data_IF_596466205159
#
_entry.id   IF_596466205159
#
_cell.length_a   1.000
_cell.length_b   1.000
_cell.length_c   1.000
_cell.angle_alpha   90.00
_cell.angle_beta   90.00
_cell.angle_gamma   90.00
#
_symmetry.space_group_name_H-M   'P 1'
#
loop_
_entity.id
_entity.type
_entity.pdbx_description
1 polymer ?
#
# COMPACT_ATOMS: atom_id res chain seq x y z
N UNK A 1 6.97 -5.82 12.05
CA UNK A 1 5.25 -5.94 12.16
C UNK A 1 4.54 -7.00 12.09
N UNK A 2 3.87 -7.15 13.36
CA UNK A 2 3.44 -8.40 14.08
C UNK A 2 2.07 -8.37 12.90
N UNK A 3 2.08 -9.87 12.40
CA UNK A 3 0.91 -10.31 11.31
C UNK A 3 -0.55 -11.01 12.63
N UNK A 4 -1.02 -10.35 13.28
CA UNK A 4 -1.96 -10.96 14.06
C UNK A 4 -2.39 -12.46 13.96
N UNK A 5 -2.20 -13.31 14.71
CA UNK A 5 -2.88 -14.89 14.54
C UNK A 5 -3.33 -14.81 15.92
N UNK A 6 -4.34 -15.36 15.26
CA UNK A 6 -6.06 -16.12 16.05
C UNK A 6 -5.94 -16.60 17.57
N UNK A 7 -6.30 -16.07 18.80
CA UNK A 7 -5.77 -16.58 20.04
C UNK A 7 -6.25 -16.16 21.00
N UNK A 8 -6.55 -16.34 22.74
CA UNK A 8 -6.96 -15.53 23.51
C UNK A 8 -5.94 -13.98 23.92
N UNK A 9 -4.80 -13.89 23.13
CA UNK A 9 -4.00 -12.36 22.30
C UNK A 9 -5.22 -11.46 21.44
N UNK A 10 -5.88 -12.31 20.97
CA UNK A 10 -6.23 -11.37 19.71
C UNK A 10 -7.75 -10.38 20.30
N UNK A 11 -8.20 -10.79 21.48
CA UNK A 11 -9.21 -9.95 22.61
C UNK A 11 -8.55 -9.08 23.17
N UNK A 12 -7.04 -8.47 23.70
CA UNK A 12 -5.69 -8.41 23.85
C UNK A 12 -5.87 -7.04 23.09
N UNK A 13 -5.43 -7.76 20.99
CA UNK A 13 -4.88 -6.62 20.55
C UNK A 13 -5.90 -6.20 19.80
N UNK A 14 -7.12 -6.76 19.77
CA UNK A 14 -8.13 -5.70 19.05
C UNK A 14 -8.38 -4.20 20.28
N UNK A 15 -7.93 -4.28 21.28
CA UNK A 15 -7.76 -3.29 22.59
C UNK A 15 -6.29 -2.70 22.17
N UNK A 16 -5.43 -2.86 21.50
CA UNK A 16 -4.43 -2.43 21.54
C UNK A 16 -4.56 -1.53 19.84
N UNK A 17 -4.09 -0.19 20.07
CA UNK A 17 -4.10 0.93 19.11
C UNK A 17 -2.58 0.46 18.75
N UNK A 18 -2.40 -0.06 17.63
CA UNK A 18 -1.15 0.08 16.44
C UNK A 18 -1.22 0.63 15.33
N UNK A 19 -0.13 1.28 15.06
CA UNK A 19 -0.07 1.97 13.73
C UNK A 19 -0.43 1.39 12.08
N UNK A 20 -0.50 -0.22 12.58
CA UNK A 20 -0.81 -1.01 11.44
C UNK A 20 -0.40 -2.58 11.88
N UNK A 21 -2.10 -3.04 11.91
CA UNK A 21 -2.37 -4.48 12.07
C UNK A 21 -2.81 -4.84 10.85
N UNK A 22 -2.44 -6.34 10.99
CA UNK A 22 -3.61 -7.23 9.78
C UNK A 22 -4.05 -8.37 10.45
N UNK A 23 -5.19 -8.36 10.80
CA UNK A 23 -6.15 -9.60 10.88
C UNK A 23 -6.38 -10.35 9.94
N UNK A 24 -6.21 -11.93 9.85
CA UNK A 24 -7.57 -12.78 9.07
C UNK A 24 -8.55 -13.09 9.62
N UNK A 25 -9.42 -13.05 8.66
CA UNK A 25 -10.87 -13.04 9.16
C UNK A 25 -11.24 -14.85 9.45
N UNK A 26 -11.06 -15.98 8.92
CA UNK A 26 -10.90 -17.01 9.49
C UNK A 26 -9.43 -18.29 9.17
N UNK A 27 -9.01 -17.54 9.98
CA UNK A 27 -7.46 -18.97 10.26
C UNK A 27 -7.87 -19.84 10.56
N UNK A 28 -7.09 -21.11 10.37
CA UNK A 28 -7.05 -22.53 10.06
C UNK A 28 -6.39 -22.73 10.74
N UNK A 29 -6.27 -24.04 11.61
CA UNK A 29 -4.66 -24.93 11.65
C UNK A 29 -4.21 -25.61 10.35
N UNK A 30 -3.48 -25.97 10.48
CA UNK A 30 -2.32 -26.94 9.82
C UNK A 30 -3.17 -28.34 9.92
N UNK A 31 -3.53 -29.08 8.55
CA UNK A 31 -3.68 -30.56 8.97
C UNK A 31 -2.51 -31.10 8.97
N UNK A 32 -1.21 -30.74 8.40
CA UNK A 32 0.13 -31.08 8.06
C UNK A 32 1.23 -30.14 9.61
N UNK A 33 1.46 -30.87 10.47
CA UNK A 33 1.75 -29.74 12.01
C UNK A 33 3.10 -30.53 12.26
N UNK A 34 3.88 -30.34 13.07
CA UNK A 34 4.95 -30.67 13.14
C UNK A 34 4.83 -30.42 14.95
N UNK A 35 5.87 -31.46 15.90
CA UNK A 35 5.95 -31.64 16.96
C UNK A 35 6.29 -30.44 17.49
N UNK A 36 6.93 -29.76 16.99
CA UNK A 36 8.15 -28.12 17.50
C UNK A 36 6.66 -27.48 17.26
N UNK A 37 5.59 -27.13 16.68
CA UNK A 37 4.12 -26.40 16.57
C UNK A 37 3.65 -26.77 17.51
N UNK A 38 3.11 -27.62 18.00
CA UNK A 38 2.35 -27.74 18.92
C UNK A 38 2.80 -27.60 20.42
N UNK A 39 4.28 -28.07 20.64
CA UNK A 39 5.57 -27.85 22.01
C UNK A 39 5.45 -26.13 21.86
N UNK A 40 5.00 -25.34 20.87
CA UNK A 40 5.70 -23.70 20.94
C UNK A 40 3.92 -23.28 20.99
N UNK A 41 2.73 -23.91 20.73
CA UNK A 41 1.60 -23.48 20.60
C UNK A 41 1.05 -22.99 19.73
N UNK A 42 1.39 -22.88 18.62
CA UNK A 42 1.24 -22.34 17.59
C UNK A 42 0.21 -22.91 16.96
N UNK A 43 -0.38 -24.01 16.93
CA UNK A 43 -1.13 -24.69 16.85
C UNK A 43 -2.46 -23.90 17.03
N UNK A 44 -2.43 -23.42 18.41
CA UNK A 44 -3.93 -22.73 18.47
C UNK A 44 -3.49 -21.13 17.65
N UNK A 45 -2.45 -20.91 17.38
CA UNK A 45 -2.12 -19.67 16.68
C UNK A 45 -2.20 -19.74 15.44
N UNK A 46 -3.55 -19.67 15.08
CA UNK A 46 -3.83 -20.15 13.29
C UNK A 46 -3.57 -18.83 12.22
N UNK A 47 -2.25 -18.86 11.80
CA UNK A 47 -1.84 -17.86 10.68
C UNK A 47 -1.99 -17.88 9.35
N UNK A 48 -3.23 -19.01 9.14
CA UNK A 48 -2.94 -18.96 7.49
C UNK A 48 -4.90 -19.39 7.54
N UNK A 49 -4.77 -19.68 5.77
CA UNK A 49 -6.35 -20.72 5.50
C UNK A 49 -5.71 -21.79 4.77
N UNK A 50 -6.06 -23.14 5.02
CA UNK A 50 -5.93 -24.48 4.17
C UNK A 50 -6.75 -24.70 2.66
N UNK A 51 -6.20 -24.49 1.64
CA UNK A 51 -6.54 -24.08 0.38
C UNK A 51 -6.30 -25.75 -0.34
N UNK A 52 -7.40 -25.97 -1.21
CA UNK A 52 -7.36 -26.69 -2.15
C UNK A 52 -6.78 -26.18 -2.99
N UNK A 53 -5.09 -27.07 -4.13
CA UNK A 53 -4.63 -26.50 -4.98
C UNK A 53 -4.88 -27.43 -6.32
N UNK A 54 -4.80 -26.89 -7.04
CA UNK A 54 -4.67 -28.43 -8.14
C UNK A 54 -3.57 -27.80 -9.18
N UNK A 55 -2.55 -28.44 -9.55
CA UNK A 55 -1.25 -28.30 -9.94
C UNK A 55 -1.65 -28.43 -11.72
N UNK A 56 -1.92 -27.52 -12.43
CA UNK A 56 -2.00 -27.82 -14.10
C UNK A 56 -2.03 -26.55 -14.44
N UNK A 57 -1.42 -26.95 -15.96
CA UNK A 57 -1.75 -26.04 -16.46
C UNK A 57 -3.15 -25.76 -17.40
N UNK A 58 -3.47 -24.50 -17.06
CA UNK A 58 -5.11 -24.37 -17.54
C UNK A 58 -5.28 -22.86 -18.59
N UNK A 59 -5.09 -22.09 -18.52
CA UNK A 59 -5.44 -21.09 -19.44
C UNK A 59 -4.42 -19.88 -19.40
N UNK A 60 -2.87 -20.03 -19.63
CA UNK A 60 -2.01 -18.50 -19.54
C UNK A 60 -1.99 -17.46 -19.25
N UNK A 61 -3.40 -17.51 -18.12
CA UNK A 61 -2.65 -16.88 -16.90
C UNK A 61 -2.28 -17.11 -15.60
N UNK A 62 -1.74 -18.61 -15.81
CA UNK A 62 -0.75 -19.09 -14.86
C UNK A 62 0.74 -19.33 -15.04
N UNK A 63 1.02 -18.17 -16.23
CA UNK A 63 2.55 -18.30 -16.87
C UNK A 63 3.38 -17.19 -15.51
N UNK A 64 4.65 -17.47 -15.49
CA UNK A 64 5.38 -17.03 -14.69
C UNK A 64 4.84 -16.20 -13.65
N UNK A 65 5.14 -17.34 -12.54
CA UNK A 65 4.89 -17.51 -11.19
C UNK A 65 3.05 -17.38 -10.28
N UNK A 66 2.25 -16.79 -11.47
CA UNK A 66 1.15 -16.33 -11.25
C UNK A 66 0.06 -17.31 -11.14
N UNK A 67 -0.87 -17.05 -10.53
CA UNK A 67 -1.45 -17.84 -9.32
C UNK A 67 -3.38 -17.71 -9.93
N UNK A 68 -3.81 -18.71 -10.55
CA UNK A 68 -5.56 -18.21 -10.78
C UNK A 68 -6.52 -19.25 -9.66
N UNK A 69 -7.29 -18.15 -9.20
CA UNK A 69 -8.15 -18.38 -8.08
C UNK A 69 -9.09 -18.23 -8.37
N UNK A 70 -10.64 -19.57 -7.50
CA UNK A 70 -11.80 -19.46 -7.58
C UNK A 70 -12.51 -18.09 -7.27
N UNK A 71 -12.97 -17.37 -7.86
CA UNK A 71 -14.02 -16.29 -7.62
C UNK A 71 -15.17 -16.68 -6.28
N UNK A 72 -15.50 -17.63 -6.34
CA UNK A 72 -16.68 -17.86 -5.54
C UNK A 72 -15.60 -18.35 -4.46
N UNK A 73 -14.65 -18.50 -4.30
CA UNK A 73 -14.17 -19.12 -3.00
C UNK A 73 -13.89 -17.76 -2.21
N UNK A 74 -13.44 -16.68 -2.99
CA UNK A 74 -12.96 -15.18 -2.48
C UNK A 74 -14.71 -14.92 -2.27
N UNK A 75 -15.43 -15.34 -2.85
CA UNK A 75 -16.63 -14.16 -2.28
C UNK A 75 -17.47 -14.74 -1.15
N UNK A 76 -16.87 -16.14 -1.42
CA UNK A 76 -17.45 -16.72 0.58
C UNK A 76 -16.20 -16.00 1.40
N UNK A 77 -15.41 -15.65 1.38
CA UNK A 77 -14.01 -15.26 2.04
C UNK A 77 -12.79 -15.14 2.51
N UNK A 78 -12.87 -16.50 1.42
CA UNK A 78 -11.06 -17.23 1.15
C UNK A 78 -9.98 -15.78 1.22
N UNK A 79 -8.88 -15.66 2.41
CA UNK A 79 -7.76 -15.04 2.02
C UNK A 79 -8.40 -13.68 2.78
N UNK A 80 -9.50 -13.15 3.39
CA UNK A 80 -9.87 -12.30 4.24
C UNK A 80 -9.51 -11.36 5.14
N UNK A 81 -9.14 -10.46 4.89
CA UNK A 81 -7.51 -9.60 6.18
C UNK A 81 -8.91 -8.01 6.24
N UNK A 82 -8.52 -8.17 7.26
CA UNK A 82 -9.06 -6.86 8.42
C UNK A 82 -7.54 -6.19 8.39
N UNK A 83 -7.32 -4.84 7.89
CA UNK A 83 -6.55 -4.04 8.21
C UNK A 83 -6.83 -3.02 9.32
N UNK A 84 -6.41 -3.15 10.13
CA UNK A 84 -6.43 -1.28 11.40
C UNK A 84 -5.47 -1.13 11.03
N UNK A 85 -5.62 0.01 10.71
CA UNK A 85 -4.98 1.45 10.72
C UNK A 85 -4.95 2.68 11.77
N UNK A 86 -4.16 2.32 12.64
CA UNK A 86 -4.01 3.85 13.37
C UNK A 86 -3.94 4.87 12.37
N UNK A 87 -4.77 5.81 12.92
CA UNK A 87 -4.72 7.65 12.40
C UNK A 87 -4.39 8.03 13.97
N UNK A 88 -2.73 8.06 13.94
CA UNK A 88 -2.39 9.35 15.24
C UNK A 88 -2.67 10.75 14.84
N UNK A 89 -3.72 11.66 15.14
CA UNK A 89 -3.85 12.58 15.49
C UNK A 89 -3.39 13.64 16.36
N UNK A 90 -1.96 13.87 17.20
CA UNK A 90 -2.19 14.62 17.76
C UNK A 90 -2.66 16.20 17.46
N UNK A 91 -4.29 16.08 17.90
CA UNK A 91 -4.98 17.69 17.83
C UNK A 91 -4.71 18.34 19.26
N UNK A 92 -3.97 19.25 19.24
CA UNK A 92 -3.78 20.23 20.39
C UNK A 92 -4.77 20.74 20.49
N UNK A 93 -6.09 20.45 21.68
CA UNK A 93 -7.13 20.68 22.23
C UNK A 93 -7.16 20.34 23.27
N UNK A 94 -7.68 20.93 23.99
CA UNK A 94 -8.17 21.02 25.90
C UNK A 94 -9.45 21.03 25.70
N UNK A 95 -10.39 20.09 26.03
CA UNK A 95 -11.40 20.25 26.76
C UNK A 95 -11.58 20.06 28.23
N UNK A 96 -11.55 21.76 28.73
CA UNK A 96 -11.38 21.71 30.75
C UNK A 96 -10.13 21.26 30.96
N UNK A 97 -9.89 22.20 31.96
CA UNK A 97 -9.00 22.21 32.58
C UNK A 97 -7.54 22.50 32.47
N UNK A 98 -6.80 23.49 32.49
CA UNK A 98 -5.31 24.09 32.48
C UNK A 98 -4.19 23.07 31.90
N UNK A 99 -3.93 23.94 31.18
CA UNK A 99 -2.28 24.18 30.91
C UNK A 99 -1.75 23.47 29.83
N UNK A 100 -1.25 23.97 28.43
CA UNK A 100 0.29 23.80 27.92
C UNK A 100 -0.18 22.82 26.88
N UNK A 101 -0.21 23.37 24.87
CA UNK A 101 0.93 23.93 24.37
C UNK A 101 0.21 24.78 23.58
N UNK A 102 0.83 26.10 24.24
CA UNK A 102 0.48 27.19 23.57
C UNK A 102 1.44 27.33 22.82
N UNK A 103 1.04 27.77 21.21
CA UNK A 103 2.07 28.70 20.45
C UNK A 103 2.54 29.99 21.04
N UNK A 104 3.69 30.45 21.31
CA UNK A 104 4.48 31.14 21.90
C UNK A 104 3.07 32.88 22.45
N UNK A 105 2.01 32.68 21.83
CA UNK A 105 1.44 33.76 22.15
C UNK A 105 0.15 33.07 22.93
N UNK A 106 0.21 31.93 23.62
CA UNK A 106 -0.74 31.55 23.89
C UNK A 106 -2.57 31.27 23.57
N UNK A 107 -2.34 30.91 21.95
CA UNK A 107 -3.32 30.79 21.36
C UNK A 107 -3.26 29.18 21.01
N UNK A 108 -4.58 28.45 21.19
CA UNK A 108 -4.50 26.98 20.59
C UNK A 108 -5.77 26.56 19.56
N UNK A 109 -5.04 25.45 19.37
CA UNK A 109 -6.13 24.78 18.03
C UNK A 109 -7.80 24.81 18.66
N UNK A 110 -8.80 24.76 18.09
CA UNK A 110 -10.15 24.86 18.32
C UNK A 110 -10.65 23.32 17.40
N UNK A 111 -11.46 22.32 17.95
CA UNK A 111 -12.52 21.68 17.07
C UNK A 111 -13.65 22.35 16.94
N UNK A 112 -14.55 22.55 16.21
CA UNK A 112 -15.53 23.20 15.88
C UNK A 112 -16.41 22.18 15.53
N UNK A 113 -17.65 22.79 16.00
CA UNK A 113 -18.76 21.98 15.69
C UNK A 113 -19.44 22.07 14.04
N UNK A 114 -19.36 20.51 13.44
CA UNK A 114 -19.53 20.71 11.88
C UNK A 114 -20.85 21.47 11.73
N UNK A 115 -20.64 22.61 10.66
CA UNK A 115 -22.25 23.09 10.04
C UNK A 115 -22.23 22.43 8.83
N UNK A 116 -23.06 22.05 8.83
CA UNK A 116 -24.55 20.94 8.42
C UNK A 116 -25.43 21.78 6.79
N UNK A 117 -24.67 23.07 7.01
CA UNK A 117 -25.94 23.22 5.79
C UNK A 117 -24.77 23.96 4.79
N UNK A 118 -23.48 23.91 5.18
CA UNK A 118 -22.61 24.64 4.03
C UNK A 118 -22.13 23.90 3.03
N UNK A 119 -20.92 24.08 1.71
CA UNK A 119 -21.01 23.90 0.45
C UNK A 119 -20.27 22.08 1.51
N UNK A 120 -19.14 21.89 2.37
CA UNK A 120 -18.29 20.53 2.66
C UNK A 120 -19.21 19.99 3.83
N UNK A 121 -20.89 20.09 3.91
CA UNK A 121 -21.62 19.10 4.14
C UNK A 121 -21.68 18.11 3.99
N UNK A 122 -21.62 17.77 2.87
CA UNK A 122 -21.04 16.27 2.71
C UNK A 122 -19.90 15.36 2.51
N UNK A 123 -19.24 16.31 3.14
CA UNK A 123 -17.74 15.46 3.67
C UNK A 123 -17.46 16.18 5.22
N UNK A 124 -18.74 16.16 5.93
CA UNK A 124 -18.89 16.44 7.09
C UNK A 124 -20.04 15.39 7.64
N UNK A 125 -20.39 14.51 6.80
CA UNK A 125 -21.43 13.51 7.95
C UNK A 125 -20.98 12.61 8.73
N UNK A 126 -19.58 12.41 8.89
CA UNK A 126 -19.38 11.29 9.46
C UNK A 126 -18.78 11.98 11.06
N UNK A 127 -19.17 13.47 10.96
CA UNK A 127 -19.03 14.10 12.23
C UNK A 127 -20.20 13.85 13.20
N UNK A 128 -19.64 13.58 14.67
CA UNK A 128 -20.45 13.86 15.46
C UNK A 128 -20.29 15.48 15.69
N UNK A 129 -21.69 16.01 16.68
CA UNK A 129 -21.49 17.16 17.31
C UNK A 129 -20.38 18.32 17.74
N UNK A 130 -19.47 17.26 18.35
CA UNK A 130 -18.57 17.46 19.03
C UNK A 130 -17.55 17.84 17.83
N UNK A 131 -17.10 17.32 16.02
CA UNK A 131 -16.48 17.84 15.18
C UNK A 131 -15.75 16.72 15.13
N UNK A 132 -15.72 15.37 16.26
CA UNK A 132 -14.98 13.98 15.77
C UNK A 132 -15.72 13.31 15.22
N UNK A 133 -14.68 12.47 14.32
CA UNK A 133 -15.96 11.42 13.96
C UNK A 133 -16.41 10.04 14.93
N UNK A 134 -17.42 9.84 14.98
CA UNK A 134 -18.11 8.37 15.60
C UNK A 134 -17.76 7.44 15.50
N UNK A 135 -17.50 6.29 16.55
CA UNK A 135 -17.29 5.08 16.12
C UNK A 135 -18.59 4.50 15.59
N UNK A 136 -17.78 3.72 14.43
CA UNK A 136 -19.10 2.69 13.81
C UNK A 136 -19.65 3.48 12.15
N UNK A 137 -19.25 4.88 12.37
CA UNK A 137 -19.47 5.46 11.04
C UNK A 137 -18.34 4.79 9.78
N UNK A 138 -19.23 5.25 8.62
CA UNK A 138 -18.23 4.74 7.12
C UNK A 138 -17.38 6.00 7.05
N UNK A 139 -16.28 5.64 6.97
CA UNK A 139 -15.63 7.26 6.08
C UNK A 139 -15.07 6.58 4.57
N UNK A 140 -15.43 7.64 3.96
CA UNK A 140 -14.67 7.37 2.53
C UNK A 140 -13.54 8.51 2.00
N UNK A 141 -13.22 7.94 1.23
CA UNK A 141 -11.92 9.06 0.48
C UNK A 141 -12.44 10.82 0.39
N UNK A 142 -11.37 11.70 1.04
CA UNK A 142 -11.53 12.92 1.22
C UNK A 142 -12.93 13.36 2.32
N UNK A 143 -13.15 12.68 3.15
CA UNK A 143 -14.56 12.85 4.71
C UNK A 143 -13.58 13.15 5.29
N UNK A 144 -13.92 14.37 5.94
CA UNK A 144 -13.23 14.99 7.20
C UNK A 144 -13.49 14.39 8.10
N UNK A 145 -12.77 14.01 9.08
CA UNK A 145 -12.62 12.94 10.38
C UNK A 145 -12.50 13.88 11.49
N UNK A 146 -11.89 15.16 11.40
CA UNK A 146 -11.43 15.91 12.66
C UNK A 146 -12.11 17.25 12.00
N UNK A 147 -12.47 18.12 12.64
CA UNK A 147 -13.19 19.39 12.30
C UNK A 147 -12.23 20.67 12.85
N UNK A 148 -10.88 20.53 12.41
CA UNK A 148 -10.53 21.48 13.20
C UNK A 148 -9.88 23.02 12.43
N UNK A 149 -9.73 23.66 13.71
CA UNK A 149 -9.83 25.33 12.94
C UNK A 149 -8.37 25.57 13.97
N UNK A 150 -7.61 26.22 13.09
CA UNK A 150 -6.25 26.50 13.54
C UNK A 150 -6.20 28.35 13.69
N UNK A 151 -5.32 28.71 14.70
CA UNK A 151 -5.43 30.31 14.67
C UNK A 151 -4.42 30.83 13.35
N UNK A 152 -4.70 32.10 13.01
CA UNK A 152 -3.85 32.77 11.68
C UNK A 152 -2.73 33.36 12.29
N UNK A 153 -2.88 33.63 13.39
CA UNK A 153 -1.72 34.76 14.06
C UNK A 153 -0.62 33.48 15.73
N UNK A 154 0.32 32.95 14.85
CA UNK A 154 1.16 31.76 15.83
C UNK A 154 2.15 32.33 16.56
N UNK A 155 2.57 33.35 15.89
CA UNK A 155 3.80 34.02 16.47
C UNK A 155 3.40 35.33 16.26
N UNK A 156 3.95 35.85 17.47
CA UNK A 156 3.76 37.46 17.99
C UNK A 156 3.31 37.88 19.14
N UNK A 157 2.32 39.22 19.68
CA UNK A 157 1.91 39.97 20.98
C UNK A 157 1.32 38.66 21.15
N UNK A 158 1.29 38.35 22.57
CA UNK A 158 0.13 37.73 23.62
C UNK A 158 -1.77 38.21 23.27
N UNK A 159 -2.51 37.50 22.37
CA UNK A 159 -3.93 37.82 22.48
C UNK A 159 -5.05 37.17 23.18
N UNK A 160 -5.54 38.32 23.97
CA UNK A 160 -6.55 37.93 25.20
C UNK A 160 -8.30 37.99 24.37
N UNK A 161 -8.60 36.79 24.37
CA UNK A 161 -10.34 37.36 23.65
C UNK A 161 -10.60 37.20 21.99
N UNK A 162 -10.08 35.83 21.38
CA UNK A 162 -10.26 35.41 20.53
C UNK A 162 -11.24 35.41 19.73
N UNK A 163 -11.59 36.06 18.32
CA UNK A 163 -12.99 35.89 18.16
C UNK A 163 -12.97 35.02 16.82
N UNK A 164 -14.32 33.91 16.46
CA UNK A 164 -14.49 33.44 15.04
C UNK A 164 -13.72 33.59 13.81
N UNK A 165 -13.56 34.77 13.50
CA UNK A 165 -12.80 35.44 12.68
C UNK A 165 -11.22 35.07 12.79
N UNK A 166 -10.70 35.07 14.03
CA UNK A 166 -9.24 34.93 13.97
C UNK A 166 -8.81 33.46 13.91
N UNK A 167 -10.13 32.49 13.17
CA UNK A 167 -9.03 30.58 13.11
C UNK A 167 -9.76 30.62 11.70
N UNK A 168 -8.21 30.47 11.15
CA UNK A 168 -8.36 29.06 9.81
C UNK A 168 -8.85 28.26 9.39
N UNK A 169 -9.53 27.75 8.72
CA UNK A 169 -9.98 26.57 8.31
C UNK A 169 -9.30 25.00 8.24
N UNK A 170 -8.97 24.60 9.26
CA UNK A 170 -7.75 23.56 8.26
C UNK A 170 -8.77 21.60 9.10
N UNK A 171 -9.17 21.35 8.46
CA UNK A 171 -9.72 20.14 8.34
C UNK A 171 -8.97 18.96 8.08
N UNK A 172 -8.64 18.19 8.85
CA UNK A 172 -7.94 16.92 8.33
C UNK A 172 -8.77 15.81 7.97
N UNK A 173 -8.51 15.33 6.11
CA UNK A 173 -8.97 14.65 5.41
C UNK A 173 -8.35 13.16 5.52
N UNK A 174 -9.71 12.31 5.50
CA UNK A 174 -9.13 10.99 5.33
C UNK A 174 -8.36 10.59 3.86
N UNK A 175 -7.26 10.07 3.43
CA UNK A 175 -6.99 9.91 2.20
C UNK A 175 -6.40 8.10 2.47
N UNK A 176 -7.97 7.54 2.19
CA UNK A 176 -8.47 6.57 1.95
C UNK A 176 -8.02 6.29 0.56
N UNK A 177 -8.18 4.23 0.49
CA UNK A 177 -7.88 3.51 -0.73
C UNK A 177 -9.18 3.57 -1.41
N UNK A 178 -9.14 4.05 -2.80
CA UNK A 178 -10.59 4.21 -3.44
C UNK A 178 -11.80 3.29 -3.56
N UNK A 179 -12.42 3.43 -3.43
CA UNK A 179 -13.80 2.48 -3.71
C UNK A 179 -13.75 1.13 -2.45
N UNK A 180 -13.35 1.05 -1.93
CA UNK A 180 -13.79 0.35 -0.69
C UNK A 180 -13.89 0.90 0.81
N UNK A 181 -15.15 0.35 1.47
CA UNK A 181 -15.14 1.26 2.46
C UNK A 181 -14.74 1.00 3.78
N UNK A 182 -13.94 2.02 4.61
CA UNK A 182 -13.72 2.33 5.88
C UNK A 182 -14.66 2.33 7.06
N UNK A 183 -14.35 1.96 8.24
CA UNK A 183 -15.18 2.36 9.19
C UNK A 183 -14.36 2.81 10.60
N UNK A 184 -14.99 3.73 11.13
CA UNK A 184 -14.20 4.12 12.25
C UNK A 184 -14.64 3.06 13.44
N UNK A 185 -13.60 2.32 13.50
CA UNK A 185 -13.57 1.51 15.06
C UNK A 185 -13.79 1.76 16.18
N UNK A 186 -12.59 2.04 16.30
CA UNK A 186 -12.51 2.88 17.65
C UNK A 186 -12.07 4.29 17.75
N UNK A 187 -12.00 5.58 19.01
CA UNK A 187 -11.48 6.70 19.42
C UNK A 187 -11.16 6.82 20.40
N UNK A 188 -10.01 7.10 20.47
CA UNK A 188 -9.82 7.04 22.01
C UNK A 188 -9.35 8.82 21.85
N UNK A 189 -10.02 9.65 23.31
CA UNK A 189 -9.42 11.00 23.23
C UNK A 189 -8.26 10.48 24.39
N UNK A 190 -6.54 11.41 24.72
CA UNK A 190 -6.12 10.76 25.70
C UNK A 190 -5.13 12.48 26.04
N UNK A 191 -5.36 12.46 27.04
CA UNK A 191 -4.15 13.78 27.79
C UNK A 191 -2.69 13.00 27.64
N UNK A 192 -2.12 14.07 26.90
CA UNK A 192 -0.16 13.95 27.02
C UNK A 192 0.54 14.29 28.80
N UNK A 193 1.44 13.77 29.08
CA UNK A 193 2.34 14.44 29.92
C UNK A 193 2.17 16.19 29.79
N UNK A 194 1.90 16.75 28.32
CA UNK A 194 1.85 18.25 28.14
C UNK A 194 0.16 18.66 28.85
N UNK A 195 -0.07 18.22 29.12
CA UNK A 195 -1.70 18.17 29.39
C UNK A 195 -2.44 18.63 28.04
N UNK A 196 -1.99 17.99 26.96
CA UNK A 196 -2.36 18.52 25.42
C UNK A 196 -3.63 17.23 25.10
N UNK A 197 -4.83 17.22 24.60
CA UNK A 197 -5.58 16.42 24.54
C UNK A 197 -5.07 15.80 23.05
N UNK A 198 -5.05 14.75 22.85
CA UNK A 198 -4.98 14.14 21.43
C UNK A 198 -5.69 13.19 21.52
N UNK A 199 -6.21 12.87 19.82
CA UNK A 199 -7.43 12.19 19.60
C UNK A 199 -6.32 10.47 18.05
N UNK A 200 -7.09 9.59 18.93
CA UNK A 200 -6.31 8.73 18.66
C UNK A 200 -8.03 7.81 17.86
N UNK A 201 -7.27 7.48 16.42
CA UNK A 201 -8.33 7.16 15.76
C UNK A 201 -7.72 5.22 15.02
N UNK A 202 -8.69 4.51 15.07
CA UNK A 202 -8.54 3.25 15.14
C UNK A 202 -9.36 3.07 13.23
N UNK A 203 -8.98 2.88 12.57
CA UNK A 203 -9.96 2.66 11.06
C UNK A 203 -9.93 1.40 10.39
N UNK A 204 -10.78 0.51 10.72
CA UNK A 204 -11.14 -0.74 10.36
C UNK A 204 -11.32 -0.67 9.07
N UNK A 205 -10.37 -1.90 7.76
CA UNK A 205 -10.85 -2.12 6.56
C UNK A 205 -11.00 -3.37 6.26
N UNK A 206 -11.91 -3.78 5.78
CA UNK A 206 -12.01 -5.22 5.41
C UNK A 206 -11.10 -5.52 3.45
N UNK A 207 -10.47 -5.62 3.60
CA UNK A 207 -9.79 -6.11 2.21
C UNK A 207 -9.74 -7.48 1.91
N UNK A 208 -9.92 -7.56 0.38
CA UNK A 208 -10.15 -8.68 -0.65
C UNK A 208 -8.61 -9.04 -0.75
N UNK A 209 -8.38 -10.48 -0.88
CA UNK A 209 -6.85 -10.79 -1.42
C UNK A 209 -6.53 -11.01 -2.39
N UNK A 210 -6.18 -9.56 -3.28
CA UNK A 210 -5.56 -9.48 -4.43
C UNK A 210 -4.24 -10.31 -4.70
N UNK A 211 -3.28 -10.48 -3.81
CA UNK A 211 -2.05 -11.20 -4.56
C UNK A 211 -1.90 -12.39 -2.81
N UNK A 212 -2.07 -13.47 -3.83
CA UNK A 212 -1.06 -14.39 -2.91
C UNK A 212 -0.68 -15.54 -3.89
N UNK A 213 0.94 -15.05 -3.31
CA UNK A 213 1.78 -15.92 -4.23
C UNK A 213 2.26 -17.51 -3.12
N UNK A 214 1.49 -18.39 -3.54
CA UNK A 214 2.03 -19.81 -3.30
C UNK A 214 3.69 -19.62 -4.18
N UNK A 215 4.50 -19.96 -3.44
CA UNK A 215 5.48 -20.72 -4.09
C UNK A 215 5.52 -21.77 -5.57
N UNK A 216 5.55 -21.48 -6.32
CA UNK A 216 4.94 -22.59 -7.02
C UNK A 216 5.60 -23.98 -7.29
N UNK A 217 5.21 -24.86 -7.27
CA UNK A 217 5.40 -26.05 -7.73
C UNK A 217 6.39 -26.71 -9.13
N UNK A 218 7.31 -25.58 -8.88
CA UNK A 218 8.24 -25.52 -10.21
C UNK A 218 9.70 -26.58 -9.85
N UNK A 219 9.74 -27.21 -11.00
CA UNK A 219 10.68 -28.43 -10.89
C UNK A 219 12.33 -28.04 -10.40
N UNK A 220 12.59 -26.24 -11.18
CA UNK A 220 13.27 -25.80 -10.96
C UNK A 220 13.65 -25.21 -9.80
N UNK A 221 12.94 -25.30 -8.89
CA UNK A 221 12.78 -24.83 -7.48
C UNK A 221 13.25 -25.91 -6.72
N UNK A 222 13.26 -27.33 -6.81
CA UNK A 222 13.16 -28.68 -6.63
C UNK A 222 12.82 -28.61 -4.82
N UNK A 223 11.49 -28.41 -5.06
CA UNK A 223 10.53 -27.78 -3.55
C UNK A 223 10.26 -29.06 -3.78
N UNK A 224 10.77 -30.13 -3.02
CA UNK A 224 10.02 -32.00 -2.94
C UNK A 224 9.56 -31.51 -1.57
N UNK A 225 9.86 -30.70 -0.34
CA UNK A 225 8.58 -30.85 0.92
C UNK A 225 7.48 -30.62 0.49
N UNK A 226 7.37 -29.94 -0.42
CA UNK A 226 5.97 -29.17 -0.78
C UNK A 226 4.96 -30.70 -1.37
N UNK A 227 5.86 -31.94 -2.12
CA UNK A 227 5.03 -32.79 -3.28
C UNK A 227 4.81 -33.53 -2.56
N UNK A 228 5.09 -33.79 -0.86
CA UNK A 228 4.83 -34.26 0.08
C UNK A 228 3.70 -33.82 1.24
N UNK A 229 3.87 -32.61 1.37
CA UNK A 229 2.91 -31.93 2.25
C UNK A 229 1.08 -32.13 1.59
N UNK A 230 1.26 -32.44 -0.08
CA UNK A 230 0.19 -32.26 -0.26
C UNK A 230 -0.64 -33.50 -0.35
N UNK A 231 -0.27 -34.77 -0.67
CA UNK A 231 -0.78 -36.18 -0.40
C UNK A 231 -0.71 -36.27 1.45
N UNK A 232 -0.16 -35.75 1.92
CA UNK A 232 0.31 -35.49 3.28
C UNK A 232 -1.58 -34.93 4.05
N UNK A 233 -1.90 -33.69 3.56
CA UNK A 233 -2.89 -33.24 4.46
C UNK A 233 -4.03 -33.51 3.31
N UNK A 234 -4.25 -34.39 2.41
CA UNK A 234 -4.98 -35.24 1.83
C UNK A 234 -5.53 -36.45 2.46
N UNK A 235 -4.54 -37.26 2.85
CA UNK A 235 -4.40 -38.25 4.34
C UNK A 235 -4.71 -37.92 5.56
N UNK A 236 -4.83 -36.68 5.58
CA UNK A 236 -4.99 -36.27 7.26
C UNK A 236 -6.80 -36.18 7.21
N UNK A 237 -6.95 -35.44 5.89
CA UNK A 237 -8.94 -34.75 5.85
C UNK A 237 -9.77 -36.37 6.19
N UNK A 238 -8.91 -37.48 4.80
CA UNK A 238 -9.94 -38.55 4.81
C UNK A 238 -9.61 -39.15 5.76
N UNK A 239 -8.81 -38.99 7.16
CA UNK A 239 -8.65 -39.82 8.22
C UNK A 239 -9.02 -39.03 9.42
N UNK A 240 -9.58 -38.07 9.19
CA UNK A 240 -9.97 -37.15 10.50
C UNK A 240 -8.64 -36.95 11.49
N UNK A 241 -7.78 -37.36 10.89
CA UNK A 241 -5.74 -37.43 11.76
C UNK A 241 -5.43 -35.92 10.93
N UNK A 242 -4.82 -35.14 12.11
CA UNK A 242 -3.19 -34.18 11.43
C UNK A 242 -1.99 -35.65 11.41
N UNK A 243 -1.42 -35.36 10.23
CA UNK A 243 -0.20 -35.77 9.99
C UNK A 243 0.86 -35.07 10.65
N UNK A 244 1.78 -36.07 10.88
CA UNK A 244 3.48 -35.37 11.27
C UNK A 244 4.06 -35.07 10.30
N UNK A 245 4.39 -33.89 10.10
CA UNK A 245 5.66 -33.41 9.25
C UNK A 245 6.92 -33.32 10.02
N UNK A 246 7.26 -33.65 11.19
CA UNK A 246 8.45 -33.43 12.18
C UNK A 246 9.57 -33.85 11.25
N UNK A 247 10.35 -32.98 11.34
CA UNK A 247 11.91 -33.14 10.41
C UNK A 247 12.83 -34.18 11.43
N UNK A 248 13.00 -35.28 10.72
CA UNK A 248 14.22 -36.26 11.00
C UNK A 248 13.08 -37.00 12.07
N UNK A 249 11.97 -37.76 11.64
CA UNK A 249 11.54 -37.99 12.98
C UNK A 249 11.28 -39.94 13.08
N UNK A 250 11.99 -40.41 12.27
CA UNK A 250 12.44 -41.21 11.96
C UNK A 250 13.65 -42.10 12.54
N UNK A 251 13.14 -42.47 14.06
CA UNK A 251 13.13 -43.34 14.53
C UNK A 251 11.96 -43.00 15.83
N UNK A 252 11.39 -42.32 16.02
CA UNK A 252 11.07 -41.79 17.12
C UNK A 252 9.35 -42.08 17.01
N UNK A 253 8.46 -42.10 15.39
CA UNK A 253 7.16 -42.20 15.40
C UNK A 253 6.64 -40.91 15.15
N UNK A 254 7.41 -39.76 15.11
CA UNK A 254 7.07 -38.64 15.46
C UNK A 254 6.80 -37.86 13.96
N UNK A 255 6.87 -38.59 13.22
CA UNK A 255 7.17 -38.37 11.61
C UNK A 255 6.39 -39.38 10.58
N UNK A 256 5.26 -39.19 9.65
CA UNK A 256 4.65 -39.88 8.93
C UNK A 256 5.36 -40.08 7.68
N UNK A 257 5.40 -41.32 7.39
CA UNK A 257 6.85 -41.31 6.18
C UNK A 257 5.88 -41.41 4.92
N UNK A 258 6.45 -41.15 3.70
CA UNK A 258 5.28 -41.04 2.37
C UNK A 258 5.10 -42.45 2.02
N UNK A 259 5.38 -43.07 2.36
CA UNK A 259 4.84 -44.58 2.12
C UNK A 259 3.67 -45.04 3.31
N UNK A 260 3.52 -44.68 4.40
CA UNK A 260 2.45 -44.65 5.05
C UNK A 260 1.32 -43.85 4.63
N UNK A 261 1.85 -42.42 3.98
CA UNK A 261 0.83 -41.46 3.49
C UNK A 261 0.09 -42.12 2.30
N UNK A 262 1.19 -43.04 1.80
CA UNK A 262 0.49 -43.90 0.32
C UNK A 262 -0.61 -44.60 0.82
N UNK A 263 0.14 -45.89 1.58
CA UNK A 263 -0.83 -46.79 2.12
C UNK A 263 -2.26 -46.41 2.64
N UNK A 264 -2.37 -45.42 3.18
CA UNK A 264 -3.51 -44.32 4.03
C UNK A 264 -4.21 -44.24 2.83
N UNK A 265 -3.87 -43.13 1.91
CA UNK A 265 -4.73 -42.84 0.71
C UNK A 265 -5.29 -44.15 -0.30
N UNK A 266 -4.52 -45.01 -0.25
CA UNK A 266 -5.25 -46.22 -0.76
C UNK A 266 -6.07 -47.26 -0.27
N UNK A 267 -5.85 -46.96 1.06
CA UNK A 267 -7.18 -47.49 1.97
C UNK A 267 -8.16 -46.51 1.70
N UNK A 268 -8.46 -45.65 1.69
CA UNK A 268 -9.17 -44.72 1.65
C UNK A 268 -10.37 -44.51 0.12
N UNK A 269 -9.37 -45.61 -0.85
CA UNK A 269 -9.66 -45.80 -2.32
C UNK A 269 -9.14 -44.52 -3.28
N UNK A 270 -8.28 -43.56 -3.08
CA UNK A 270 -7.22 -42.62 -3.45
C UNK A 270 -6.05 -43.22 -4.62
N UNK A 271 -5.74 -42.41 -5.25
CA UNK A 271 -4.80 -43.19 -5.89
C UNK A 271 -3.55 -42.77 -5.13
N UNK A 272 -2.25 -43.72 -4.79
CA UNK A 272 -1.38 -43.64 -3.92
C UNK A 272 -0.42 -42.42 -4.49
N UNK A 273 -0.41 -41.30 -5.43
CA UNK A 273 0.25 -40.57 -6.07
C UNK A 273 -0.41 -39.16 -5.68
N UNK A 274 -1.63 -39.56 -4.82
CA UNK A 274 -2.63 -38.23 -5.05
C UNK A 274 -3.40 -37.64 -5.77
N UNK A 275 -3.25 -38.44 -7.40
CA UNK A 275 -3.68 -37.55 -8.17
C UNK A 275 -4.92 -37.86 -8.75
N UNK A 276 -5.60 -37.25 -8.93
CA UNK A 276 -7.38 -37.41 -9.16
C UNK A 276 -7.57 -37.13 -10.51
N UNK A 277 -8.59 -38.08 -11.21
CA UNK A 277 -9.42 -37.22 -12.82
C UNK A 277 -10.37 -35.54 -11.86
N UNK A 278 -9.75 -34.97 -12.83
CA UNK A 278 -10.50 -33.78 -13.44
C UNK A 278 -11.59 -33.54 -14.86
N UNK A 279 -12.62 -32.96 -14.57
CA UNK A 279 -13.49 -32.77 -15.80
C UNK A 279 -12.99 -30.99 -16.25
N UNK A 280 -12.72 -30.70 -17.30
CA UNK A 280 -12.89 -29.22 -17.85
C UNK A 280 -13.97 -28.72 -17.95
N UNK A 281 -14.80 -27.79 -16.67
CA UNK A 281 -15.98 -27.26 -16.81
C UNK A 281 -16.38 -26.60 -18.14
N UNK A 282 -15.52 -26.26 -19.24
CA UNK A 282 -15.84 -25.42 -20.39
C UNK A 282 -16.27 -26.02 -21.49
N UNK A 283 -16.57 -27.17 -21.46
CA UNK A 283 -16.70 -28.60 -22.67
C UNK A 283 -18.17 -29.43 -22.30
N UNK A 284 -18.85 -28.82 -21.12
CA UNK A 284 -19.34 -29.60 -20.55
C UNK A 284 -20.75 -28.66 -21.47
N UNK A 285 -20.77 -27.82 -21.36
CA UNK A 285 -21.57 -26.83 -22.29
C UNK A 285 -21.94 -26.66 -23.28
N UNK A 286 -20.65 -26.86 -24.46
CA UNK A 286 -20.68 -27.31 -25.69
C UNK A 286 -21.34 -28.63 -26.14
N UNK A 287 -21.02 -29.44 -25.43
CA UNK A 287 -22.18 -30.61 -25.73
C UNK A 287 -23.69 -30.52 -25.21
N UNK A 288 -24.30 -29.65 -24.30
CA UNK A 288 -25.63 -29.39 -24.63
C UNK A 288 -26.07 -29.08 -25.76
N UNK A 289 -25.22 -28.26 -27.25
CA UNK A 289 -25.76 -28.04 -28.38
C UNK A 289 -24.93 -28.61 -29.71
N UNK A 290 -24.30 -29.41 -29.20
CA UNK A 290 -24.50 -30.59 -30.49
C UNK A 290 -24.57 -32.12 -30.12
N UNK A 291 -25.96 -32.21 -30.23
CA UNK A 291 -26.37 -33.60 -31.07
C UNK A 291 -25.97 -33.34 -32.15
N UNK A 292 -25.08 -34.29 -32.56
CA UNK A 292 -24.78 -34.88 -33.92
C UNK A 292 -23.67 -35.29 -34.86
N UNK A 293 -23.18 -36.71 -34.68
CA UNK A 293 -22.16 -37.39 -35.01
C UNK A 293 -20.36 -37.01 -34.94
N UNK A 294 -19.57 -36.81 -34.24
CA UNK A 294 -18.96 -38.02 -34.27
C UNK A 294 -17.67 -38.77 -33.59
N UNK A 295 -18.64 -39.81 -32.90
CA UNK A 295 -18.09 -40.73 -31.98
C UNK A 295 -17.12 -41.38 -32.68
N UNK A 296 -15.53 -40.99 -32.01
CA UNK A 296 -14.42 -41.92 -31.60
C UNK A 296 -13.20 -40.91 -31.37
N UNK A 297 -12.96 -39.74 -31.58
CA UNK A 297 -11.88 -38.88 -31.45
C UNK A 297 -12.04 -37.58 -30.53
N UNK A 298 -12.94 -37.85 -29.58
CA UNK A 298 -13.22 -36.76 -28.10
C UNK A 298 -11.90 -37.06 -27.55
N UNK A 299 -11.03 -36.38 -27.89
CA UNK A 299 -9.66 -35.78 -27.25
C UNK A 299 -10.11 -35.91 -25.69
N UNK A 300 -10.27 -37.06 -24.83
CA UNK A 300 -9.91 -37.07 -23.49
C UNK A 300 -8.46 -36.44 -23.15
N UNK A 301 -8.18 -35.04 -23.18
CA UNK A 301 -7.51 -34.18 -22.24
C UNK A 301 -7.75 -34.74 -21.13
N UNK A 302 -7.11 -36.07 -20.83
CA UNK A 302 -6.82 -36.26 -19.41
C UNK A 302 -5.47 -35.53 -18.66
N UNK A 303 -5.82 -34.76 -18.71
CA UNK A 303 -5.15 -33.93 -17.69
C UNK A 303 -4.94 -34.78 -16.25
N UNK A 304 -3.43 -35.63 -16.32
CA UNK A 304 -3.22 -36.06 -15.10
C UNK A 304 -3.24 -34.50 -13.96
N UNK A 305 -4.03 -34.04 -13.26
CA UNK A 305 -3.57 -32.94 -12.48
C UNK A 305 -4.03 -33.41 -11.41
N UNK A 306 -3.07 -33.39 -10.55
CA UNK A 306 -2.82 -33.48 -8.64
C UNK A 306 -3.71 -33.03 -8.39
N UNK A 307 -4.94 -33.29 -7.41
CA UNK A 307 -5.97 -33.10 -6.52
C UNK A 307 -5.95 -33.31 -5.43
N UNK A 308 -5.96 -32.44 -3.86
CA UNK A 308 -6.55 -32.19 -3.12
C UNK A 308 -5.27 -32.28 -1.92
N UNK A 309 -5.02 -31.93 -0.35
CA UNK A 309 -4.91 -30.54 -0.35
C UNK A 309 -3.47 -30.78 0.59
N UNK A 310 -2.89 -29.71 0.31
CA UNK A 310 -2.58 -28.72 1.97
C UNK A 310 -1.73 -27.61 1.35
N UNK A 311 -1.76 -26.63 1.44
CA UNK A 311 -1.04 -25.54 1.75
C UNK A 311 -0.82 -24.84 3.08
N UNK A 312 -0.08 -24.75 3.75
CA UNK A 312 0.34 -24.03 4.60
C UNK A 312 0.80 -22.68 3.93
N UNK A 313 0.15 -22.07 3.94
CA UNK A 313 0.32 -20.75 2.85
C UNK A 313 0.20 -19.62 4.04
N UNK A 314 1.78 -19.13 4.63
CA UNK A 314 2.32 -18.19 4.92
C UNK A 314 1.32 -16.92 4.75
N UNK A 315 1.41 -16.53 6.12
CA UNK A 315 1.11 -15.05 6.09
C UNK A 315 0.76 -13.98 4.56
N UNK A 316 -0.76 -13.81 5.11
CA UNK A 316 -1.00 -12.89 3.79
C UNK A 316 -0.20 -11.69 3.41
N UNK A 317 1.09 -12.09 2.54
CA UNK A 317 1.94 -10.97 2.69
C UNK A 317 1.36 -9.14 2.71
N UNK A 318 1.84 -8.87 3.53
CA UNK A 318 1.15 -7.58 3.73
C UNK A 318 1.31 -6.57 2.57
N UNK A 319 2.22 -6.93 1.80
CA UNK A 319 2.42 -6.17 0.13
C UNK A 319 0.91 -6.53 -0.27
N UNK A 320 0.24 -5.77 -0.50
CA UNK A 320 -1.17 -6.01 -1.04
C UNK A 320 -1.00 -4.78 -2.11
N UNK A 321 -1.85 -4.88 -3.62
CA UNK A 321 -1.57 -3.38 -4.65
C UNK A 321 -1.58 -2.66 -4.33
N UNK A 322 -3.31 -2.59 -3.61
CA UNK A 322 -3.90 -1.27 -3.38
C UNK A 322 -2.73 -0.58 -3.12
N UNK A 323 -1.59 -0.82 -1.75
CA UNK A 323 -0.89 -0.34 -0.96
C UNK A 323 0.25 0.12 -2.16
N UNK A 324 0.86 -0.15 -3.42
CA UNK A 324 1.48 -0.41 -4.32
C UNK A 324 1.26 1.03 -5.80
N UNK A 325 -0.24 0.47 -5.84
CA UNK A 325 -0.82 1.47 -6.85
C UNK A 325 -0.55 3.07 -6.49
N UNK A 326 0.19 3.64 -7.60
CA UNK A 326 0.72 5.18 -7.52
C UNK A 326 0.91 6.10 -8.77
N UNK A 327 0.14 6.68 -9.24
CA UNK A 327 -0.04 7.50 -10.27
C UNK A 327 0.03 9.12 -9.75
N UNK A 328 0.38 9.57 -10.60
CA UNK A 328 0.78 10.99 -10.58
C UNK A 328 0.69 12.18 -11.51
N UNK A 329 -0.59 12.82 -12.39
CA UNK A 329 -0.80 13.34 -13.30
C UNK A 329 0.40 14.82 -12.92
N UNK A 330 -0.23 16.03 -12.08
CA UNK A 330 0.48 17.06 -11.13
C UNK A 330 0.18 17.21 -9.59
N UNK A 331 0.70 17.56 -9.29
CA UNK A 331 0.99 17.17 -7.29
C UNK A 331 2.09 18.42 -7.23
N UNK A 332 2.19 18.42 -6.02
CA UNK A 332 3.22 19.78 -5.18
C UNK A 332 4.53 19.37 -5.35
N UNK A 333 5.13 20.70 -4.75
CA UNK A 333 6.54 20.67 -5.79
C UNK A 333 7.16 20.86 -4.59
N UNK A 334 8.33 20.34 -3.98
CA UNK A 334 9.21 20.79 -3.14
C UNK A 334 9.67 22.16 -3.17
N UNK A 335 9.69 23.03 -1.99
CA UNK A 335 10.04 24.14 -2.53
C UNK A 335 11.10 25.26 -2.41
N UNK A 336 12.48 24.18 -2.44
CA UNK A 336 13.70 24.53 -2.73
C UNK A 336 13.45 24.29 -4.14
N UNK A 337 13.71 23.18 -4.46
CA UNK A 337 14.42 22.62 -5.61
C UNK A 337 12.93 22.31 -7.09
N UNK A 338 11.88 23.08 -6.48
CA UNK A 338 10.61 23.03 -7.39
C UNK A 338 10.01 21.78 -8.14
N UNK A 339 11.03 20.70 -7.95
CA UNK A 339 10.73 19.40 -8.15
C UNK A 339 9.82 18.40 -7.59
N UNK A 340 9.10 17.77 -7.97
CA UNK A 340 8.25 16.43 -7.70
C UNK A 340 8.40 16.34 -5.96
N UNK A 341 7.99 16.16 -5.24
CA UNK A 341 7.78 15.94 -3.64
C UNK A 341 8.00 14.41 -3.52
N UNK A 342 8.33 14.04 -2.75
CA UNK A 342 8.81 12.39 -2.67
C UNK A 342 7.88 11.61 -1.79
N UNK A 343 7.80 10.62 -2.43
CA UNK A 343 6.65 9.06 -1.45
C UNK A 343 5.24 9.64 -1.79
N UNK A 344 4.86 8.30 -2.06
CA UNK A 344 3.17 8.08 -2.17
C UNK A 344 2.01 9.44 -1.26
N UNK A 345 2.55 8.99 0.12
CA UNK A 345 1.65 9.86 1.39
C UNK A 345 1.53 11.13 0.50
N UNK A 346 2.81 11.54 0.35
CA UNK A 346 2.85 13.58 0.23
C UNK A 346 2.70 13.30 -1.53
N UNK A 347 1.79 12.79 -2.05
CA UNK A 347 1.40 12.14 -3.63
C UNK A 347 2.69 13.14 -4.36
N UNK A 348 3.82 12.01 -4.21
CA UNK A 348 5.10 12.49 -4.70
C UNK A 348 5.07 11.90 -6.22
N UNK A 349 6.15 12.34 -6.69
CA UNK A 349 6.45 11.67 -8.12
C UNK A 349 7.41 10.18 -7.92
N UNK A 350 7.12 10.10 -9.11
CA UNK A 350 8.39 8.65 -9.63
C UNK A 350 9.87 9.61 -9.75
N UNK A 351 10.90 9.13 -9.82
CA UNK A 351 12.29 8.95 -10.28
C UNK A 351 12.41 8.66 -11.43
N UNK A 352 13.18 9.62 -12.43
CA UNK A 352 13.70 8.90 -13.17
C UNK A 352 15.72 8.99 -12.69
N UNK A 353 15.74 7.70 -12.88
CA UNK A 353 17.35 8.14 -12.26
C UNK A 353 18.17 7.78 -13.46
N UNK A 354 20.10 7.82 -13.02
CA UNK A 354 20.85 7.75 -14.06
C UNK A 354 20.25 6.42 -14.55
N UNK A 355 20.22 5.30 -14.45
CA UNK A 355 19.82 4.13 -15.20
C UNK A 355 19.02 4.21 -15.97
N UNK A 356 17.95 4.80 -15.42
CA UNK A 356 17.01 5.20 -16.74
C UNK A 356 17.27 5.85 -17.69
N UNK A 357 17.64 7.04 -17.68
CA UNK A 357 17.71 8.01 -18.50
C UNK A 357 18.98 7.19 -19.42
N UNK A 358 20.11 6.74 -18.86
CA UNK A 358 21.07 6.19 -20.17
C UNK A 358 20.03 4.55 -20.83
N UNK A 359 19.42 4.06 -20.10
CA UNK A 359 18.47 3.61 -20.94
C UNK A 359 17.70 4.09 -22.03
N UNK A 360 17.69 5.33 -22.20
CA UNK A 360 16.85 6.15 -22.99
C UNK A 360 18.00 6.66 -24.19
N UNK A 361 18.89 7.14 -23.76
CA UNK A 361 20.26 7.34 -24.32
C UNK A 361 19.96 6.14 -25.25
N UNK A 362 20.23 4.56 -25.25
CA UNK A 362 20.89 3.64 -25.66
C UNK A 362 19.60 3.69 -26.68
N UNK A 363 18.35 4.03 -26.32
CA UNK A 363 17.26 3.63 -27.68
C UNK A 363 17.43 4.61 -28.75
N UNK A 364 18.29 5.67 -28.28
CA UNK A 364 18.24 7.16 -28.91
C UNK A 364 17.17 7.86 -29.09
N UNK A 365 16.27 8.24 -27.85
CA UNK A 365 14.58 8.57 -27.76
C UNK A 365 15.50 9.89 -26.80
N UNK A 366 15.76 10.95 -27.90
CA UNK A 366 16.17 12.62 -27.34
C UNK A 366 15.43 13.36 -26.93
N UNK A 367 14.12 13.20 -27.77
CA UNK A 367 13.09 14.04 -27.54
C UNK A 367 12.15 13.57 -26.05
N UNK A 368 12.37 12.52 -26.12
CA UNK A 368 11.52 11.55 -24.80
C UNK A 368 12.32 12.01 -23.25
N UNK A 369 13.96 12.12 -23.22
CA UNK A 369 14.49 12.60 -22.28
C UNK A 369 14.51 14.39 -22.51
N UNK A 370 14.23 15.14 -22.90
CA UNK A 370 14.06 16.29 -23.07
C UNK A 370 12.59 16.75 -22.76
N UNK A 371 11.32 16.10 -23.05
CA UNK A 371 10.47 15.83 -22.08
C UNK A 371 10.38 15.74 -20.65
N UNK A 372 10.93 14.48 -20.56
CA UNK A 372 10.75 14.14 -19.11
C UNK A 372 12.20 14.56 -17.87
N UNK A 373 13.24 15.28 -18.52
CA UNK A 373 14.14 15.75 -17.65
C UNK A 373 13.79 17.39 -17.66
N UNK A 374 12.99 17.91 -18.48
CA UNK A 374 13.25 19.44 -18.89
C UNK A 374 11.71 19.94 -18.87
N UNK A 375 10.70 19.17 -19.54
CA UNK A 375 9.06 20.18 -19.40
C UNK A 375 7.96 19.32 -18.64
N UNK A 376 8.61 18.04 -18.10
CA UNK A 376 7.87 17.70 -16.89
C UNK A 376 8.37 17.69 -15.72
N UNK A 377 8.97 17.97 -15.30
CA UNK A 377 9.67 18.41 -14.19
C UNK A 377 9.97 19.90 -13.77
N UNK A 378 10.78 20.72 -14.23
CA UNK A 378 11.17 21.66 -13.62
C UNK A 378 11.42 22.93 -15.10
N UNK A 379 10.77 22.95 -15.36
CA UNK A 379 10.96 24.49 -16.83
C UNK A 379 10.88 25.80 -16.36
N UNK A 380 12.49 26.52 -16.05
CA UNK A 380 12.31 27.38 -15.66
C UNK A 380 13.26 29.00 -17.05
N UNK A 381 12.47 29.97 -16.79
CA UNK A 381 12.87 30.63 -17.73
C UNK A 381 13.80 31.66 -17.17
N UNK A 382 15.17 32.08 -17.68
CA UNK A 382 16.30 32.55 -17.00
C UNK A 382 16.77 33.62 -17.99
N UNK A 383 17.12 34.57 -17.25
CA UNK A 383 17.77 35.99 -18.13
C UNK A 383 19.54 35.47 -18.13
N UNK A 384 19.80 35.77 -19.33
CA UNK A 384 21.38 35.45 -19.40
C UNK A 384 21.61 36.94 -20.24
N UNK A 385 22.86 37.26 -19.51
CA UNK A 385 23.88 38.37 -20.31
C UNK A 385 24.73 37.96 -21.54
N UNK A 386 24.89 38.27 -22.23
CA UNK A 386 25.45 38.28 -24.07
C UNK A 386 26.83 38.14 -23.61
N UNK A 387 27.17 39.60 -22.97
CA UNK A 387 28.27 40.52 -22.68
C UNK A 387 29.29 39.30 -21.44
N UNK A 388 28.35 38.95 -20.72
CA UNK A 388 28.90 38.73 -19.38
C UNK A 388 28.80 37.23 -19.04
N UNK A 389 27.48 36.43 -19.54
CA UNK A 389 27.51 35.32 -19.33
C UNK A 389 27.11 35.05 -17.97
N UNK A 390 26.54 35.75 -17.04
CA UNK A 390 26.26 36.01 -15.89
C UNK A 390 24.46 35.71 -15.93
N UNK A 391 23.71 35.30 -14.97
CA UNK A 391 22.64 35.13 -14.56
C UNK A 391 22.14 36.86 -14.67
N UNK A 392 20.88 37.40 -15.09
CA UNK A 392 20.35 38.53 -14.68
C UNK A 392 19.14 37.98 -13.99
N UNK A 393 18.53 39.56 -13.45
CA UNK A 393 17.41 39.41 -13.07
C UNK A 393 16.44 40.16 -13.81
N UNK A 394 14.81 39.93 -13.48
CA UNK A 394 13.68 40.69 -14.74
C UNK A 394 13.34 41.35 -13.53
N UNK A 395 12.64 43.17 -14.44
CA UNK A 395 12.44 43.66 -12.92
C UNK A 395 11.14 44.02 -13.26
N UNK A 396 10.15 43.31 -12.99
CA UNK A 396 8.48 43.67 -12.84
C UNK A 396 8.38 45.02 -13.58
N UNK A 397 9.03 46.28 -12.86
CA UNK A 397 8.40 47.32 -12.71
C UNK A 397 8.76 48.34 -14.27
N UNK A 398 9.98 47.82 -14.38
CA UNK A 398 10.88 48.34 -15.89
C UNK A 398 10.25 47.16 -17.08
N UNK A 399 9.98 46.32 -16.60
CA UNK A 399 9.44 45.00 -17.88
C UNK A 399 10.61 44.95 -18.64
N UNK A 400 11.85 44.55 -18.07
CA UNK A 400 13.62 44.85 -18.84
C UNK A 400 13.84 43.81 -18.02
N UNK A 401 14.80 43.18 -18.63
CA UNK A 401 16.02 41.96 -17.88
C UNK A 401 16.88 42.78 -17.22
N UNK A 402 17.72 43.23 -16.22
CA UNK A 402 19.01 43.94 -16.14
C UNK A 402 20.10 42.96 -15.41
N UNK A 403 21.43 43.32 -16.46
CA UNK A 403 22.49 42.42 -15.12
C UNK A 403 23.22 43.30 -13.98
N UNK A 404 23.41 42.53 -13.10
CA UNK A 404 23.57 42.89 -12.16
C UNK A 404 25.52 43.56 -12.44
N UNK A 405 25.58 42.65 -13.06
CA UNK A 405 27.49 43.24 -13.35
C UNK A 405 27.45 44.24 -14.51
N UNK A 406 26.70 44.04 -15.41
CA UNK A 406 26.91 44.93 -16.52
C UNK A 406 25.97 46.63 -16.66
N UNK A 407 24.98 46.67 -15.71
CA UNK A 407 24.11 47.13 -15.77
C UNK A 407 22.80 47.82 -16.27
N UNK A 408 23.36 47.40 -17.85
CA UNK A 408 23.05 47.17 -18.95
C UNK A 408 21.90 46.39 -19.05
N UNK A 409 20.73 46.84 -19.91
CA UNK A 409 19.37 45.91 -20.14
C UNK A 409 19.25 45.37 -21.82
N UNK A 410 19.96 45.90 -22.28
CA UNK A 410 20.42 45.86 -24.34
C UNK A 410 20.76 43.91 -24.63
N UNK A 411 21.74 43.56 -23.99
CA UNK A 411 22.54 42.56 -24.32
C UNK A 411 22.15 41.31 -23.57
N UNK A 412 20.59 41.23 -23.24
CA UNK A 412 20.14 40.08 -22.43
C UNK A 412 19.01 39.57 -23.24
N UNK A 413 19.35 37.69 -22.91
CA UNK A 413 18.42 36.79 -23.67
C UNK A 413 17.75 36.27 -22.59
N UNK A 414 16.41 35.78 -23.21
CA UNK A 414 15.83 34.58 -22.40
C UNK A 414 16.49 33.07 -22.40
N UNK A 415 16.35 32.46 -22.01
CA UNK A 415 16.99 30.83 -22.22
C UNK A 415 16.03 30.45 -21.14
N UNK A 416 15.53 29.10 -21.53
CA UNK A 416 14.59 28.12 -20.69
C UNK A 416 15.56 27.22 -20.34
N UNK A 417 15.75 26.59 -19.00
CA UNK A 417 16.63 25.69 -18.41
C UNK A 417 16.12 24.97 -17.49
N UNK A 418 16.55 23.85 -17.04
CA UNK A 418 15.72 22.88 -15.71
C UNK A 418 16.23 24.29 -14.48
N UNK A 419 15.20 24.15 -13.26
CA UNK A 419 15.60 24.76 -12.10
C UNK A 419 16.84 24.65 -11.49
N UNK A 420 17.07 22.99 -11.47
CA UNK A 420 17.54 22.71 -11.05
C UNK A 420 19.37 22.99 -11.01
N UNK A 421 19.36 23.35 -12.69
CA UNK A 421 20.80 23.78 -13.16
C UNK A 421 20.83 25.00 -12.66
N UNK A 422 19.56 25.95 -12.58
CA UNK A 422 19.55 27.30 -12.04
C UNK A 422 20.69 27.38 -10.71
N UNK A 423 20.01 26.65 -9.79
CA UNK A 423 20.34 25.99 -8.53
C UNK A 423 21.89 25.81 -8.25
N UNK A 424 22.49 24.81 -9.20
CA UNK A 424 23.62 24.76 -9.70
C UNK A 424 24.49 25.88 -9.46
N UNK A 425 24.56 26.41 -10.63
CA UNK A 425 24.61 27.69 -11.02
C UNK A 425 25.01 29.06 -9.86
N UNK A 426 24.48 28.87 -9.09
CA UNK A 426 23.86 29.74 -7.68
C UNK A 426 24.86 29.17 -6.80
N UNK A 427 25.06 27.93 -6.40
CA UNK A 427 26.06 27.15 -5.91
C UNK A 427 27.42 27.31 -6.14
N UNK A 428 27.58 27.34 -7.26
CA UNK A 428 29.03 27.52 -8.06
C UNK A 428 29.22 28.87 -7.49
N UNK A 429 28.37 29.41 -7.55
CA UNK A 429 28.69 31.27 -7.71
C UNK A 429 28.88 31.44 -6.01
N UNK A 430 28.54 31.03 -4.99
CA UNK A 430 28.41 30.98 -3.49
C UNK A 430 29.98 30.81 -3.09
N UNK A 431 30.41 29.62 -4.38
CA UNK A 431 31.82 28.93 -3.62
C UNK A 431 33.14 29.67 -4.64
N UNK A 432 32.74 31.19 -4.99
CA UNK A 432 33.67 32.21 -6.01
C UNK A 432 34.02 31.14 -7.39
N UNK A 433 33.29 29.76 -7.77
CA UNK A 433 33.27 29.66 -9.18
C UNK A 433 31.90 30.59 -10.08
N UNK A 434 32.90 31.13 -11.01
CA UNK A 434 32.30 31.68 -12.02
C UNK A 434 31.84 31.22 -13.39
N UNK A 435 30.28 30.15 -13.62
CA UNK A 435 30.25 29.54 -14.52
C UNK A 435 29.60 30.59 -15.34
N UNK A 436 30.45 31.14 -16.49
CA UNK A 436 29.79 32.04 -17.95
C UNK A 436 29.03 31.21 -18.69
N UNK A 437 28.23 31.71 -18.65
CA UNK A 437 27.12 30.72 -19.89
C UNK A 437 27.31 31.45 -21.14
N UNK A 438 27.82 31.02 -22.33
CA UNK A 438 28.09 31.48 -23.58
C UNK A 438 27.11 30.81 -24.42
N UNK A 439 26.25 32.01 -25.41
CA UNK A 439 25.12 31.54 -25.96
C UNK A 439 25.58 32.08 -27.48
N UNK A 440 24.84 30.91 -27.94
CA UNK A 440 24.87 30.39 -29.19
C UNK A 440 23.67 30.84 -30.07
N UNK A 441 23.41 31.27 -31.34
CA UNK A 441 22.11 31.75 -31.44
C UNK A 441 21.87 30.21 -31.95
N UNK A 442 20.57 29.47 -32.10
CA UNK A 442 20.01 27.95 -32.03
C UNK A 442 19.94 27.84 -33.76
#
# INVERSE_FOLDING_TARGET
MEMAVYGEEENEMLSRMDTLLYLLVYPQKPLLTTRTIELVGYDKLGAGQNATVAVMSYSGYDIEDAIVMNKASLDRGFGRCIVMKRALYSVQLLLLSAIIQKYENNTQDRIARPNRAGNDAGRMQVLDDDGIAAPGEIIRPNDIYINKQTPRVTRGTMVTGLTDSDFKFAPQTFKGPIGESSVVDKVALFTDKNNNMCIKYLIRHTRRPEVIRPRVLLPNRMTVGKMIELPGGKAGVSCGRFHYGSAFGEPSGHADTVEAISQTLVEKGFSYNGKDFIYSGFSILLLAVSQVAHYRHIRRLLVKALIIVEYRLYSLTISQVLDKMHARGSGPRVMLTRQPTEGRARNGGLRVGEMERDCLIAYGASMLIFERLMISSDPFEVQVCRACGLLGYYNHKLKTGICSSCKNGDNISTMKLPYACKLLIQELQSMNIVPRLKLAEA
#
